data_IF_325892327783
#
_entry.id   IF_325892327783
#
_cell.length_a   1.000
_cell.length_b   1.000
_cell.length_c   1.000
_cell.angle_alpha   90.00
_cell.angle_beta   90.00
_cell.angle_gamma   90.00
#
_symmetry.space_group_name_H-M   'P 1'
#
loop_
_entity.id
_entity.type
_entity.pdbx_description
1 polymer ?
#
# COMPACT_ATOMS: atom_id res chain seq x y z
N UNK A 1 -43.25 8.86 16.43
CA UNK A 1 -42.55 7.99 16.28
C UNK A 1 -41.38 8.63 15.14
N UNK A 2 -40.34 9.00 15.93
CA UNK A 2 -39.29 10.05 14.79
C UNK A 2 -38.60 9.24 13.54
N UNK A 3 -38.60 9.71 12.09
CA UNK A 3 -38.17 9.66 11.40
C UNK A 3 -36.75 8.97 10.99
N UNK A 4 -36.37 9.38 12.13
CA UNK A 4 -34.90 9.23 12.54
C UNK A 4 -34.82 7.89 13.46
N UNK A 5 -35.96 7.74 14.06
CA UNK A 5 -35.79 5.75 14.57
C UNK A 5 -36.17 4.89 13.54
N UNK A 6 -36.70 5.22 12.36
CA UNK A 6 -37.00 4.57 11.31
C UNK A 6 -36.10 4.41 10.29
N UNK A 7 -34.91 5.49 10.22
CA UNK A 7 -34.04 5.35 9.28
C UNK A 7 -32.82 4.56 9.97
N UNK A 8 -33.06 4.56 11.59
CA UNK A 8 -31.94 3.80 12.01
C UNK A 8 -31.86 2.38 11.95
N UNK A 9 -33.28 2.31 12.23
CA UNK A 9 -33.16 0.52 11.63
C UNK A 9 -33.22 -0.05 10.36
N UNK A 10 -33.47 0.68 9.71
CA UNK A 10 -33.25 0.37 7.96
C UNK A 10 -31.61 0.33 7.91
N UNK A 11 -30.86 1.00 8.05
CA UNK A 11 -29.29 1.51 8.64
C UNK A 11 -28.79 -0.41 8.70
N UNK A 12 -29.35 -0.42 10.08
CA UNK A 12 -28.79 -1.52 10.98
C UNK A 12 -29.01 -2.92 10.50
N UNK A 13 -30.20 -3.02 9.79
CA UNK A 13 -30.68 -4.58 9.09
C UNK A 13 -29.88 -4.63 8.10
N UNK A 14 -29.31 -3.51 7.24
CA UNK A 14 -28.39 -3.83 5.84
C UNK A 14 -26.99 -3.58 6.58
N UNK A 15 -26.58 -3.37 7.54
CA UNK A 15 -25.29 -3.30 7.83
C UNK A 15 -24.91 -4.23 8.81
N UNK A 16 -25.22 -5.59 9.39
CA UNK A 16 -25.48 -6.66 10.28
C UNK A 16 -25.18 -7.52 9.26
N UNK A 17 -25.81 -7.49 8.10
CA UNK A 17 -25.75 -8.60 7.21
C UNK A 17 -24.27 -8.72 6.57
N UNK A 18 -23.98 -7.38 6.55
CA UNK A 18 -22.87 -7.65 5.07
C UNK A 18 -21.48 -7.93 5.84
N UNK A 19 -21.27 -8.91 5.44
CA UNK A 19 -20.01 -9.34 6.10
C UNK A 19 -18.64 -9.02 5.11
N UNK A 20 -17.53 -8.26 5.98
CA UNK A 20 -16.77 -7.11 4.69
C UNK A 20 -15.66 -8.25 4.39
N UNK A 21 -15.60 -9.78 5.07
CA UNK A 21 -14.62 -10.63 4.36
C UNK A 21 -14.72 -11.73 3.63
N UNK A 22 -15.75 -10.89 2.39
CA UNK A 22 -15.78 -11.88 0.95
C UNK A 22 -14.20 -11.63 0.19
N UNK A 23 -14.37 -12.95 -0.44
CA UNK A 23 -13.24 -13.48 -1.47
C UNK A 23 -13.15 -12.49 -2.38
N UNK A 24 -14.03 -11.84 -2.57
CA UNK A 24 -13.99 -9.75 -3.72
C UNK A 24 -13.05 -9.39 -3.46
N UNK A 25 -13.10 -9.06 -1.75
CA UNK A 25 -12.09 -7.84 -0.81
C UNK A 25 -10.53 -8.79 -1.23
N UNK A 26 -10.07 -10.06 -0.67
CA UNK A 26 -8.90 -10.55 -1.41
C UNK A 26 -8.59 -10.65 -2.24
N UNK A 27 -9.29 -10.62 -3.58
CA UNK A 27 -9.29 -10.64 -4.94
C UNK A 27 -8.72 -9.14 -5.33
N UNK A 28 -9.82 -7.88 -4.71
CA UNK A 28 -9.27 -6.70 -4.84
C UNK A 28 -7.87 -6.18 -4.43
N UNK A 29 -7.32 -6.86 -3.04
CA UNK A 29 -6.74 -6.35 -2.63
C UNK A 29 -5.43 -7.06 -3.23
N UNK A 30 -5.31 -8.40 -3.58
CA UNK A 30 -4.17 -8.92 -4.36
C UNK A 30 -3.86 -8.32 -5.29
N UNK A 31 -4.76 -7.49 -6.15
CA UNK A 31 -4.52 -7.05 -7.49
C UNK A 31 -4.15 -5.52 -7.42
N UNK A 32 -4.43 -5.24 -6.49
CA UNK A 32 -3.57 -3.65 -6.06
C UNK A 32 -2.25 -4.16 -5.70
N UNK A 33 -2.18 -5.32 -4.98
CA UNK A 33 -0.72 -5.56 -4.51
C UNK A 33 0.46 -6.15 -5.96
N UNK A 34 -0.05 -6.37 -6.32
CA UNK A 34 0.18 -7.53 -8.20
C UNK A 34 0.34 -5.85 -9.06
N UNK A 35 -0.20 -5.47 -9.01
CA UNK A 35 -0.09 -3.95 -9.92
C UNK A 35 1.14 -3.22 -9.89
N UNK A 36 1.59 -3.00 -8.11
CA UNK A 36 2.39 -2.25 -7.81
C UNK A 36 3.38 -3.09 -7.76
N UNK A 37 4.01 -4.50 -7.84
CA UNK A 37 4.65 -5.51 -7.93
C UNK A 37 5.26 -5.51 -9.30
N UNK A 38 4.43 -5.53 -10.14
CA UNK A 38 4.84 -5.44 -12.09
C UNK A 38 5.38 -3.74 -12.08
N UNK A 39 4.71 -2.80 -11.61
CA UNK A 39 5.15 -1.27 -11.70
C UNK A 39 6.90 -1.52 -11.33
N UNK A 40 7.09 -2.03 -10.09
CA UNK A 40 8.29 -2.15 -9.44
C UNK A 40 9.19 -3.09 -10.30
N UNK A 41 8.82 -4.14 -11.03
CA UNK A 41 9.36 -4.50 -11.84
C UNK A 41 10.00 -4.31 -13.14
N UNK A 42 8.55 -3.41 -13.41
CA UNK A 42 8.94 -2.80 -14.89
C UNK A 42 9.84 -1.70 -15.30
N UNK A 43 9.80 -1.12 -14.46
CA UNK A 43 10.46 0.36 -14.11
C UNK A 43 11.57 0.13 -12.70
N UNK A 44 12.90 0.26 -13.38
CA UNK A 44 13.95 0.26 -12.65
C UNK A 44 13.83 1.68 -11.01
N UNK A 45 14.64 1.58 -9.99
CA UNK A 45 14.31 2.42 -8.98
C UNK A 45 15.30 3.87 -9.51
N UNK A 46 16.27 3.39 -10.53
CA UNK A 46 16.99 4.97 -11.06
C UNK A 46 15.86 5.44 -12.17
N UNK A 47 14.23 5.39 -12.83
CA UNK A 47 13.51 5.71 -13.76
C UNK A 47 12.58 5.79 -12.74
N UNK A 48 12.40 5.66 -11.58
CA UNK A 48 10.92 6.31 -11.06
C UNK A 48 11.44 7.38 -10.11
N UNK A 49 12.82 7.54 -9.60
CA UNK A 49 13.85 8.30 -8.34
C UNK A 49 14.68 9.26 -9.77
N UNK A 50 14.50 9.15 -10.55
CA UNK A 50 14.87 10.26 -11.22
C UNK A 50 15.29 11.46 -10.99
N UNK A 51 17.12 12.15 -11.05
CA UNK A 51 17.14 12.80 -10.18
C UNK A 51 16.25 14.54 -11.00
N UNK A 52 15.79 15.35 -10.89
CA UNK A 52 15.54 16.24 -12.15
C UNK A 52 16.63 17.49 -11.52
N UNK A 53 16.93 18.10 -13.05
CA UNK A 53 17.80 18.47 -13.22
C UNK A 53 17.72 20.25 -12.60
N UNK A 54 18.54 20.45 -11.25
CA UNK A 54 18.63 21.83 -10.53
C UNK A 54 18.46 20.81 -8.72
N UNK A 55 18.14 19.47 -8.72
CA UNK A 55 18.05 19.10 -7.13
C UNK A 55 18.62 17.65 -6.94
N UNK A 56 20.49 17.80 -6.52
CA UNK A 56 21.03 16.77 -6.23
C UNK A 56 20.30 16.15 -5.42
N UNK A 57 20.07 16.21 -4.40
CA UNK A 57 19.18 15.32 -3.22
C UNK A 57 17.65 15.15 -3.33
N UNK A 58 18.06 13.86 -4.21
CA UNK A 58 16.08 12.78 -4.52
C UNK A 58 16.64 11.18 -3.80
N UNK A 59 15.77 11.23 -2.65
CA UNK A 59 14.40 11.85 -2.57
C UNK A 59 14.50 13.13 -1.27
N UNK A 60 13.74 14.03 -1.74
CA UNK A 60 13.47 14.91 -0.56
C UNK A 60 13.32 14.06 1.16
N UNK A 61 14.07 13.91 1.54
CA UNK A 61 14.35 13.63 3.10
C UNK A 61 13.42 14.33 4.10
N UNK A 62 12.18 14.85 3.84
CA UNK A 62 12.31 15.99 4.62
C UNK A 62 10.13 15.68 5.06
N UNK A 63 10.86 16.04 6.65
CA UNK A 63 9.41 15.26 7.91
C UNK A 63 9.15 14.25 7.00
N UNK A 64 8.21 13.97 7.06
CA UNK A 64 7.54 12.64 7.36
C UNK A 64 8.31 11.49 5.97
N UNK A 65 8.92 11.95 4.95
CA UNK A 65 9.31 11.02 4.49
C UNK A 65 10.44 10.50 5.17
N UNK A 66 11.05 11.03 5.64
CA UNK A 66 11.99 10.25 6.71
C UNK A 66 11.73 8.69 6.65
N UNK A 67 10.41 8.57 7.01
CA UNK A 67 10.48 7.19 7.24
C UNK A 67 10.24 6.03 6.39
N UNK A 68 10.25 6.80 5.10
CA UNK A 68 10.17 5.97 4.15
C UNK A 68 11.48 4.65 3.66
N UNK A 69 10.78 3.60 3.20
CA UNK A 69 12.06 2.87 2.62
C UNK A 69 13.07 3.17 2.07
N UNK A 70 12.83 4.27 0.81
CA UNK A 70 14.12 4.42 0.16
C UNK A 70 14.64 6.00 0.90
N UNK A 71 13.77 6.38 1.58
CA UNK A 71 15.32 7.58 2.13
C UNK A 71 16.02 6.78 3.73
N UNK A 72 15.76 5.82 3.97
CA UNK A 72 16.29 5.54 4.71
C UNK A 72 17.95 4.32 3.99
N UNK A 73 17.06 4.15 3.01
CA UNK A 73 18.37 3.23 2.32
C UNK A 73 18.68 3.79 0.75
N UNK A 74 19.11 4.98 1.42
CA UNK A 74 19.49 6.32 -0.26
C UNK A 74 20.63 5.86 -0.76
N UNK A 75 21.74 5.50 0.03
CA UNK A 75 23.13 4.45 -0.43
C UNK A 75 22.56 3.66 -1.80
N UNK A 76 21.07 2.61 -1.63
CA UNK A 76 20.97 1.52 -1.92
C UNK A 76 19.76 1.05 -2.47
N UNK A 77 19.57 1.82 -3.63
CA UNK A 77 18.10 1.92 -3.73
C UNK A 77 17.66 0.78 -4.27
N UNK A 78 18.34 -0.09 -4.73
CA UNK A 78 18.17 -1.31 -5.80
C UNK A 78 17.83 -2.26 -4.38
N UNK A 79 18.60 -2.60 -3.10
CA UNK A 79 17.86 -2.90 -1.83
C UNK A 79 16.55 -3.09 -1.23
N UNK A 80 16.35 -1.32 -1.58
CA UNK A 80 15.09 -0.94 -1.23
C UNK A 80 13.50 -1.43 -2.09
N UNK A 81 14.04 -1.09 -3.17
CA UNK A 81 13.69 -2.20 -4.26
C UNK A 81 13.13 -3.82 -4.10
N UNK A 82 14.48 -4.80 -3.81
CA UNK A 82 13.94 -5.89 -3.30
C UNK A 82 13.54 -6.38 -2.04
N UNK A 83 13.78 -5.41 -1.18
CA UNK A 83 13.21 -5.61 -0.21
C UNK A 83 11.61 -4.99 -0.02
N UNK A 84 11.03 -4.17 -1.22
CA UNK A 84 9.16 -3.80 -1.27
C UNK A 84 8.99 -5.11 -2.18
N UNK A 85 9.62 -5.67 -3.15
CA UNK A 85 9.08 -6.86 -3.88
C UNK A 85 8.93 -7.86 -3.01
N UNK A 86 9.60 -8.44 -2.05
CA UNK A 86 9.26 -9.26 -0.94
C UNK A 86 8.24 -9.14 -0.41
N UNK A 87 7.55 -7.92 0.00
CA UNK A 87 6.83 -7.29 1.04
C UNK A 87 5.24 -7.36 0.21
N UNK A 88 5.65 -7.33 -1.07
CA UNK A 88 4.44 -7.82 -2.08
C UNK A 88 3.88 -9.17 -2.51
N UNK A 89 4.95 -9.53 -2.28
CA UNK A 89 5.35 -11.09 -2.72
C UNK A 89 4.42 -11.77 -1.31
N UNK A 90 4.87 -11.36 -0.17
CA UNK A 90 4.19 -12.05 0.90
C UNK A 90 2.52 -11.76 1.31
N UNK A 91 2.27 -10.39 0.81
CA UNK A 91 1.07 -9.96 0.68
C UNK A 91 0.02 -10.39 -0.45
N UNK A 92 0.73 -11.08 -1.61
CA UNK A 92 0.03 -11.80 -3.07
C UNK A 92 -0.50 -13.25 -2.37
N UNK A 93 0.75 -13.89 -1.67
CA UNK A 93 0.33 -15.03 -0.81
C UNK A 93 -0.74 -15.09 0.35
N UNK A 94 -0.83 -14.12 0.69
CA UNK A 94 -2.38 -13.95 1.33
C UNK A 94 -1.89 -14.01 2.90
N UNK A 95 -0.59 -14.35 3.40
CA UNK A 95 -0.24 -14.85 4.95
C UNK A 95 -0.33 -14.14 5.72
N UNK A 96 -1.64 -13.84 6.61
CA UNK A 96 -1.95 -13.22 7.97
C UNK A 96 -2.49 -11.88 7.00
N UNK A 97 -3.66 -11.40 6.63
CA UNK A 97 -4.27 -10.56 6.28
C UNK A 97 -3.74 -8.73 7.10
N UNK A 98 -4.02 -8.97 8.36
CA UNK A 98 -4.00 -8.35 9.31
C UNK A 98 -2.43 -7.86 8.90
N UNK A 99 -1.29 -8.65 9.11
CA UNK A 99 0.07 -8.01 9.28
C UNK A 99 0.30 -7.34 7.91
N UNK A 100 0.52 -8.09 6.86
CA UNK A 100 0.64 -7.92 5.48
C UNK A 100 -0.07 -6.49 4.94
N UNK A 101 -1.42 -5.76 5.95
CA UNK A 101 -1.75 -4.64 5.23
C UNK A 101 -0.78 -3.34 5.59
N UNK A 102 -0.41 -3.75 6.69
CA UNK A 102 0.44 -2.75 7.18
C UNK A 102 1.92 -2.40 6.23
N UNK A 103 2.56 -3.79 6.20
CA UNK A 103 3.56 -3.25 5.27
C UNK A 103 3.18 -3.55 3.94
N UNK A 104 2.43 -3.21 3.34
CA UNK A 104 1.74 -2.80 2.14
C UNK A 104 1.65 -1.29 1.92
N UNK A 105 1.02 -1.28 3.01
CA UNK A 105 0.72 0.89 3.67
C UNK A 105 2.02 1.13 3.50
N UNK A 106 2.84 0.88 3.83
CA UNK A 106 3.97 1.18 4.73
C UNK A 106 4.67 1.68 2.62
N UNK A 107 4.61 0.27 2.20
CA UNK A 107 5.32 0.44 0.77
C UNK A 107 5.03 1.19 -0.19
N UNK A 108 3.27 1.50 -0.23
CA UNK A 108 2.70 2.08 -1.28
C UNK A 108 3.26 3.95 -0.63
N UNK A 109 3.15 4.13 0.72
CA UNK A 109 3.47 5.44 1.24
C UNK A 109 4.91 6.05 1.00
N UNK A 110 5.65 4.71 0.71
CA UNK A 110 7.44 4.39 0.55
C UNK A 110 7.82 4.99 -1.14
N UNK A 111 6.85 4.89 -1.96
CA UNK A 111 6.90 4.79 -3.52
C UNK A 111 6.58 6.32 -3.41
#
# INVERSE_FOLDING_TARGET
MSVIGKLGKYFDERVSNFTPWDNTLGFCRTSLALATLITLLFNESATVFRPIVGSPDIPSCIGVSKFSLFCLLHDNLEVARWISIGILTITIIGFYPAVTCIFHWWVTFSL
#
